data_IF_638722350196
#
_entry.id   IF_638722350196
#
_cell.length_a   1.000
_cell.length_b   1.000
_cell.length_c   1.000
_cell.angle_alpha   90.00
_cell.angle_beta   90.00
_cell.angle_gamma   90.00
#
_symmetry.space_group_name_H-M   'P 1'
#
loop_
_entity.id
_entity.type
_entity.pdbx_description
1 polymer ?
#
# COMPACT_ATOMS: atom_id res chain seq x y z
N UNK A 1 45.01 74.86 -1.93
CA UNK A 1 44.16 73.90 -1.17
C UNK A 1 42.63 73.67 -1.91
N UNK A 2 43.30 72.30 -2.00
CA UNK A 2 41.93 71.98 -2.85
C UNK A 2 41.27 70.26 -1.63
N UNK A 3 40.24 70.73 -0.84
CA UNK A 3 39.46 69.72 -0.09
C UNK A 3 39.05 68.24 -0.67
N UNK A 4 39.66 67.45 -0.33
CA UNK A 4 38.97 65.87 -0.99
C UNK A 4 38.53 65.69 -0.10
N UNK A 5 36.49 65.76 -0.59
CA UNK A 5 35.86 65.25 0.38
C UNK A 5 35.66 63.30 0.29
N UNK A 6 36.43 62.51 1.30
CA UNK A 6 35.79 61.45 1.21
C UNK A 6 34.16 60.99 1.44
N UNK A 7 33.57 60.83 0.54
CA UNK A 7 32.35 59.92 0.43
C UNK A 7 32.22 58.44 1.20
N UNK A 8 31.92 58.32 2.41
CA UNK A 8 31.38 57.02 3.22
C UNK A 8 30.39 56.43 2.30
N UNK A 9 30.59 55.95 1.29
CA UNK A 9 29.36 55.07 1.14
C UNK A 9 28.83 53.88 2.22
N UNK A 10 28.67 54.05 2.95
CA UNK A 10 28.29 52.65 3.87
C UNK A 10 27.56 52.00 2.84
N UNK A 11 28.15 50.66 3.19
CA UNK A 11 27.33 49.52 2.07
C UNK A 11 26.43 48.70 3.40
N UNK A 12 25.62 49.38 3.76
CA UNK A 12 24.31 48.54 4.61
C UNK A 12 23.58 47.95 3.95
N UNK A 13 24.00 47.79 2.66
CA UNK A 13 22.68 46.37 1.53
C UNK A 13 23.46 45.20 1.85
N UNK A 14 24.36 45.19 1.96
CA UNK A 14 24.74 43.57 2.27
C UNK A 14 24.70 43.16 3.09
N UNK A 15 24.09 43.32 4.46
CA UNK A 15 24.15 42.95 5.58
C UNK A 15 22.81 42.74 5.89
N UNK A 16 21.73 43.00 5.05
CA UNK A 16 20.58 42.86 5.30
C UNK A 16 19.95 41.73 4.23
N UNK A 17 20.75 41.40 3.30
CA UNK A 17 20.38 40.45 2.46
C UNK A 17 21.29 39.13 3.08
N UNK A 18 22.38 39.41 3.69
CA UNK A 18 22.96 38.12 4.46
C UNK A 18 22.12 37.91 5.44
N UNK A 19 21.08 38.54 6.28
CA UNK A 19 20.79 38.47 7.81
C UNK A 19 19.46 37.98 7.24
N UNK A 20 18.50 38.15 5.73
CA UNK A 20 18.11 37.55 5.57
C UNK A 20 17.37 36.26 5.32
N UNK A 21 19.02 35.98 4.27
CA UNK A 21 19.34 34.19 3.99
C UNK A 21 19.31 33.67 5.21
N UNK A 22 20.15 33.66 5.79
CA UNK A 22 20.12 33.38 7.26
C UNK A 22 18.65 32.36 8.18
N UNK A 23 17.83 33.86 7.76
CA UNK A 23 16.64 33.33 8.47
C UNK A 23 15.68 32.62 7.77
N UNK A 24 15.95 32.56 6.76
CA UNK A 24 15.46 31.79 5.48
C UNK A 24 15.92 30.29 5.39
N UNK A 25 17.27 30.65 5.96
CA UNK A 25 18.04 28.79 6.01
C UNK A 25 17.73 28.25 7.43
N UNK A 26 17.42 29.06 8.18
CA UNK A 26 16.50 28.36 9.54
C UNK A 26 15.57 28.10 9.26
N UNK A 27 14.84 28.95 9.29
CA UNK A 27 12.99 28.23 8.80
C UNK A 27 13.30 27.55 8.05
N UNK A 28 13.72 26.99 6.48
CA UNK A 28 13.71 25.74 5.97
C UNK A 28 14.51 24.19 6.80
N UNK A 29 15.14 24.90 7.37
CA UNK A 29 16.11 23.35 8.76
C UNK A 29 14.98 23.11 9.15
N UNK A 30 13.85 24.03 9.88
CA UNK A 30 13.05 23.57 11.14
C UNK A 30 11.54 23.04 10.38
N UNK A 31 11.84 23.54 9.10
CA UNK A 31 10.32 22.79 7.99
C UNK A 31 10.79 21.37 7.72
N UNK A 32 12.38 21.15 7.70
CA UNK A 32 12.60 19.36 7.49
C UNK A 32 12.75 19.02 8.08
N UNK A 33 13.28 19.36 9.74
CA UNK A 33 13.27 18.82 10.83
C UNK A 33 11.79 18.14 11.28
N UNK A 34 10.85 19.29 11.36
CA UNK A 34 9.47 18.66 11.25
C UNK A 34 8.93 17.81 10.36
N UNK A 35 8.66 18.04 9.49
CA UNK A 35 8.80 16.56 8.23
C UNK A 35 9.45 15.48 8.66
N UNK A 36 11.09 15.53 8.83
CA UNK A 36 11.45 14.31 9.49
C UNK A 36 10.67 13.52 10.68
N UNK A 37 10.38 14.45 11.46
CA UNK A 37 9.96 14.03 12.91
C UNK A 37 8.57 13.61 12.53
N UNK A 38 7.69 14.15 11.52
CA UNK A 38 6.04 13.26 10.92
C UNK A 38 6.60 12.44 10.40
N UNK A 39 7.44 12.15 9.89
CA UNK A 39 7.72 10.41 8.94
C UNK A 39 8.29 9.39 10.39
N UNK A 40 8.63 10.69 11.06
CA UNK A 40 9.45 9.14 12.13
C UNK A 40 8.21 8.60 13.32
N UNK A 41 7.33 9.27 13.11
CA UNK A 41 6.10 8.95 13.93
C UNK A 41 5.46 8.71 13.83
N UNK A 42 4.72 8.56 12.20
CA UNK A 42 4.28 7.85 11.68
C UNK A 42 4.71 6.58 11.02
N UNK A 43 6.19 6.33 10.78
CA UNK A 43 6.61 5.21 10.95
C UNK A 43 6.67 3.85 12.06
N UNK A 44 6.52 4.57 13.45
CA UNK A 44 6.47 4.23 14.75
C UNK A 44 5.15 3.76 15.10
N UNK A 45 3.74 4.18 14.65
CA UNK A 45 2.82 4.26 14.31
C UNK A 45 2.62 2.91 13.79
N UNK A 46 3.16 2.99 12.31
CA UNK A 46 2.54 2.00 11.19
C UNK A 46 3.08 0.51 12.00
N UNK A 47 4.33 0.37 12.64
CA UNK A 47 4.95 -0.51 13.51
C UNK A 47 4.24 -1.26 14.92
N UNK A 48 3.29 -0.28 14.95
CA UNK A 48 2.48 -0.44 16.31
C UNK A 48 1.33 -1.04 15.72
N UNK A 49 0.90 -0.88 14.21
CA UNK A 49 -0.14 -1.34 13.74
C UNK A 49 -0.14 -2.89 13.36
N UNK A 50 0.98 -2.94 13.07
CA UNK A 50 1.14 -4.77 12.74
C UNK A 50 1.38 -5.76 14.16
N UNK A 51 2.04 -5.25 15.31
CA UNK A 51 1.63 -5.62 16.65
C UNK A 51 0.64 -6.08 17.00
N UNK A 52 -0.28 -4.77 17.03
CA UNK A 52 -1.77 -4.71 17.73
C UNK A 52 -2.13 -6.12 16.50
N UNK A 53 -2.32 -6.12 14.90
CA UNK A 53 -2.79 -7.18 13.78
C UNK A 53 -2.43 -8.70 14.74
N UNK A 54 -0.61 -9.05 14.88
CA UNK A 54 -0.58 -9.99 15.69
C UNK A 54 -1.24 -10.70 16.71
N UNK A 55 -1.21 -9.52 17.60
CA UNK A 55 -2.23 -9.93 19.05
C UNK A 55 -3.21 -9.95 18.52
N UNK A 56 -4.21 -9.99 17.81
CA UNK A 56 -5.50 -9.55 17.12
C UNK A 56 -6.50 -8.58 18.36
N UNK A 57 -5.72 -7.70 18.08
CA UNK A 57 -6.04 -6.24 19.13
C UNK A 57 -6.34 -5.36 17.77
N UNK A 58 -7.50 -6.02 17.24
CA UNK A 58 -8.06 -5.01 16.12
C UNK A 58 -8.49 -3.80 16.48
N UNK A 59 -9.10 -3.75 17.38
CA UNK A 59 -9.61 -2.05 17.74
C UNK A 59 -8.50 -0.82 17.97
N UNK A 60 -7.79 -2.02 18.42
CA UNK A 60 -6.71 -0.88 18.52
C UNK A 60 -5.92 0.04 17.24
N UNK A 61 -5.34 -1.26 16.51
CA UNK A 61 -5.12 -1.12 14.93
C UNK A 61 -6.02 -0.19 14.11
N UNK A 62 -7.48 -0.47 14.03
CA UNK A 62 -8.34 0.65 13.17
C UNK A 62 -7.47 1.91 13.95
N UNK A 63 -7.76 2.20 15.57
CA UNK A 63 -7.53 3.25 15.98
C UNK A 63 -6.54 4.30 15.42
N UNK A 64 -5.34 3.16 15.58
CA UNK A 64 -4.07 3.93 15.22
C UNK A 64 -4.34 4.08 13.45
N UNK A 65 -4.55 2.94 12.07
CA UNK A 65 -4.69 3.43 11.20
C UNK A 65 -5.30 4.81 10.88
N UNK A 66 -6.81 4.92 11.81
CA UNK A 66 -7.64 5.84 11.86
C UNK A 66 -6.84 6.98 11.88
N UNK A 67 -6.01 7.32 13.01
CA UNK A 67 -4.84 8.25 13.32
C UNK A 67 -4.11 8.86 12.49
N UNK A 68 -3.14 7.31 12.01
CA UNK A 68 -2.08 8.15 10.62
C UNK A 68 -3.02 8.78 9.32
N UNK A 69 -4.33 8.07 9.26
CA UNK A 69 -5.03 8.82 8.20
C UNK A 69 -5.02 10.39 8.35
N UNK A 70 -5.42 10.39 9.84
CA UNK A 70 -6.09 11.89 10.30
C UNK A 70 -4.72 13.07 9.67
N UNK A 71 -3.24 12.10 10.26
CA UNK A 71 -2.53 12.87 9.36
C UNK A 71 -1.58 13.22 8.35
N UNK A 72 -2.00 12.19 7.61
CA UNK A 72 -1.76 12.10 6.34
C UNK A 72 -2.94 11.34 5.65
N UNK A 73 -3.88 12.15 4.78
CA UNK A 73 -4.96 11.16 3.67
C UNK A 73 -4.61 10.42 3.08
N UNK A 74 -3.15 10.90 2.49
CA UNK A 74 -3.14 9.77 1.30
C UNK A 74 -1.87 9.07 1.72
N UNK A 75 -1.54 8.41 2.71
CA UNK A 75 -0.96 7.44 3.28
C UNK A 75 -1.13 6.17 2.68
N UNK A 76 -0.92 5.25 1.86
CA UNK A 76 -1.45 4.37 1.05
C UNK A 76 -1.49 2.86 2.18
N UNK A 77 0.03 2.71 3.08
CA UNK A 77 0.08 2.01 3.90
C UNK A 77 -0.69 2.06 5.18
N UNK A 78 -1.54 3.20 5.63
CA UNK A 78 -2.29 3.17 6.53
C UNK A 78 -3.67 2.44 6.13
N UNK A 79 -3.83 3.11 5.08
CA UNK A 79 -4.93 2.66 3.85
C UNK A 79 -5.24 1.31 4.04
N UNK A 80 -3.97 0.68 3.06
CA UNK A 80 -3.84 -1.13 3.12
C UNK A 80 -3.48 -1.76 4.50
N UNK A 81 -2.92 -1.26 5.42
CA UNK A 81 -3.44 -1.71 6.90
C UNK A 81 -4.73 -2.28 7.81
N UNK A 82 -5.01 -0.72 7.43
CA UNK A 82 -6.94 -0.64 7.82
C UNK A 82 -7.83 -1.33 7.06
N UNK A 83 -7.58 -1.55 5.49
CA UNK A 83 -8.34 -2.72 5.13
C UNK A 83 -7.96 -4.09 5.51
N UNK A 84 -6.66 -4.41 5.62
CA UNK A 84 -6.27 -5.86 6.11
C UNK A 84 -7.13 -6.03 8.01
N UNK A 85 -6.71 -4.95 8.26
CA UNK A 85 -7.35 -5.28 9.79
C UNK A 85 -9.17 -5.09 9.51
N UNK A 86 -9.91 -5.37 8.43
CA UNK A 86 -11.44 -5.50 8.18
C UNK A 86 -11.31 -6.84 7.55
N UNK A 87 -10.30 -6.68 6.47
CA UNK A 87 -10.92 -8.27 6.03
C UNK A 87 -10.31 -9.56 7.37
N UNK A 88 -9.38 -9.66 8.18
CA UNK A 88 -9.01 -10.67 9.01
C UNK A 88 -10.26 -10.64 10.23
N UNK A 89 -11.17 -9.01 10.18
CA UNK A 89 -12.33 -9.24 11.07
C UNK A 89 -13.79 -9.71 10.19
N UNK A 90 -13.54 -10.29 9.39
CA UNK A 90 -14.55 -11.16 8.17
C UNK A 90 -15.28 -9.73 7.89
N UNK A 91 -15.28 -8.52 8.06
CA UNK A 91 -15.93 -7.25 7.60
C UNK A 91 -15.69 -6.81 6.44
N UNK A 92 -15.82 -7.84 5.04
CA UNK A 92 -15.93 -7.01 3.78
C UNK A 92 -16.37 -5.75 3.26
N UNK A 93 -17.62 -5.45 3.88
CA UNK A 93 -17.92 -4.18 3.26
C UNK A 93 -17.48 -3.45 3.77
N UNK A 94 -16.71 -3.22 4.98
CA UNK A 94 -15.71 -2.46 5.80
C UNK A 94 -14.30 -2.41 4.67
N UNK A 95 -13.73 -3.54 4.03
CA UNK A 95 -12.65 -3.16 3.74
C UNK A 95 -12.74 -2.58 2.06
N UNK A 96 -13.88 -3.06 1.12
CA UNK A 96 -13.89 -2.70 -0.25
C UNK A 96 -13.73 -1.36 -0.17
N UNK A 97 -14.31 -0.43 0.84
CA UNK A 97 -14.08 1.06 0.41
C UNK A 97 -12.92 1.53 0.94
N UNK A 98 -12.27 0.87 1.50
CA UNK A 98 -10.78 1.09 2.26
C UNK A 98 -10.10 0.92 0.74
N UNK A 99 -9.73 -0.49 0.99
CA UNK A 99 -8.94 -0.67 -0.80
C UNK A 99 -9.60 -0.16 -1.82
N UNK A 100 -10.38 0.51 -2.29
CA UNK A 100 -10.98 1.28 -3.37
C UNK A 100 -10.22 2.51 -3.30
N UNK A 101 -10.37 2.80 -2.01
CA UNK A 101 -9.47 4.28 -1.89
C UNK A 101 -7.49 3.85 -1.91
N UNK A 102 -7.03 2.64 -1.55
CA UNK A 102 -5.99 2.34 -1.90
C UNK A 102 -5.92 2.73 -3.48
N UNK A 103 -6.63 1.66 -4.14
CA UNK A 103 -6.24 1.91 -6.06
C UNK A 103 -6.50 3.75 -6.28
N UNK A 104 -7.31 4.16 -5.45
CA UNK A 104 -7.25 6.00 -5.98
C UNK A 104 -6.17 6.59 -5.83
N UNK A 105 -5.42 6.09 -5.03
CA UNK A 105 -4.31 6.70 -3.97
C UNK A 105 -2.98 6.56 -5.07
N UNK A 106 -2.95 5.04 -6.22
CA UNK A 106 -2.07 4.42 -6.77
C UNK A 106 -2.71 3.39 -7.65
N UNK A 107 -3.54 4.00 -8.98
CA UNK A 107 -4.27 3.56 -10.06
C UNK A 107 -3.70 2.56 -10.87
N UNK A 108 -2.25 2.62 -10.86
CA UNK A 108 -1.56 1.64 -11.66
C UNK A 108 -0.78 0.31 -10.61
N UNK A 109 -1.30 0.59 -9.16
CA UNK A 109 -1.16 -0.68 -8.20
C UNK A 109 -2.35 -1.93 -8.54
N UNK A 110 -1.72 -2.75 -9.55
CA UNK A 110 -2.19 -3.79 -10.21
C UNK A 110 -2.43 -5.07 -9.26
N UNK A 111 -1.67 -5.01 -8.03
CA UNK A 111 -1.43 -5.80 -7.13
C UNK A 111 -2.25 -6.00 -5.64
N UNK A 112 -1.93 -6.03 -4.70
CA UNK A 112 -2.55 -5.99 -3.21
C UNK A 112 -3.86 -5.15 -3.26
N UNK A 113 -4.24 -4.10 -3.56
CA UNK A 113 -5.92 -3.55 -3.26
C UNK A 113 -6.79 -4.39 -4.62
N UNK A 114 -6.26 -4.63 -5.44
CA UNK A 114 -7.15 -5.50 -6.74
C UNK A 114 -7.27 -6.87 -6.31
N UNK A 115 -5.98 -7.29 -5.20
CA UNK A 115 -6.45 -8.72 -4.64
C UNK A 115 -7.37 -9.01 -4.18
N UNK A 116 -7.08 -7.69 -2.78
CA UNK A 116 -7.63 -7.91 -2.05
C UNK A 116 -9.04 -7.66 -2.01
N UNK A 117 -9.35 -6.65 -3.28
CA UNK A 117 -10.66 -6.48 -3.32
C UNK A 117 -11.23 -7.61 -4.01
N UNK A 118 -11.08 -8.54 -4.76
CA UNK A 118 -11.51 -9.53 -5.38
C UNK A 118 -11.67 -10.43 -4.11
N UNK A 119 -11.20 -10.46 -3.23
CA UNK A 119 -11.34 -11.54 -2.11
C UNK A 119 -12.89 -10.79 -1.69
N UNK A 120 -12.64 -9.64 -1.38
CA UNK A 120 -13.77 -8.84 -0.61
C UNK A 120 -14.82 -9.32 -1.07
N UNK A 121 -15.01 -8.74 -2.22
CA UNK A 121 -16.15 -9.44 -3.43
C UNK A 121 -16.85 -10.76 -3.57
N UNK A 122 -15.75 -11.65 -3.72
CA UNK A 122 -15.59 -13.37 -3.57
C UNK A 122 -16.50 -13.34 -2.09
N UNK A 123 -15.88 -12.89 -0.89
CA UNK A 123 -16.23 -13.18 0.14
C UNK A 123 -17.94 -12.33 0.70
N UNK A 124 -18.31 -11.74 0.07
CA UNK A 124 -19.80 -11.28 -0.37
C UNK A 124 -20.40 -11.52 -1.38
N UNK A 125 -20.16 -12.69 -1.88
CA UNK A 125 -21.04 -13.35 -2.91
C UNK A 125 -21.18 -13.02 -3.95
N UNK A 126 -20.28 -11.76 -4.69
CA UNK A 126 -20.51 -10.76 -5.74
C UNK A 126 -19.24 -11.46 -6.48
N UNK A 127 -19.04 -12.58 -7.18
CA UNK A 127 -18.49 -13.72 -7.68
C UNK A 127 -17.85 -12.52 -9.57
N UNK A 128 -19.06 -11.73 -10.11
CA UNK A 128 -18.43 -11.59 -11.05
C UNK A 128 -17.75 -10.30 -11.10
N UNK A 129 -17.59 -9.40 -10.22
CA UNK A 129 -16.90 -8.40 -9.49
C UNK A 129 -15.59 -8.92 -8.87
N UNK A 130 -15.42 -10.02 -8.19
CA UNK A 130 -13.96 -10.41 -7.71
C UNK A 130 -13.86 -11.09 -8.89
N UNK A 131 -14.33 -11.98 -10.02
CA UNK A 131 -13.19 -11.89 -11.28
C UNK A 131 -12.81 -11.01 -12.15
N UNK A 132 -13.29 -9.70 -11.85
CA UNK A 132 -12.72 -8.43 -12.83
C UNK A 132 -11.29 -7.90 -12.21
N UNK A 133 -11.20 -8.06 -10.88
CA UNK A 133 -10.27 -7.70 -10.05
C UNK A 133 -9.06 -8.66 -10.38
N UNK A 134 -9.64 -10.19 -10.08
CA UNK A 134 -8.67 -11.23 -10.82
C UNK A 134 -7.52 -11.14 -12.02
N UNK A 135 -8.80 -11.17 -12.80
CA UNK A 135 -8.34 -10.45 -14.09
C UNK A 135 -7.87 -9.74 -14.75
N UNK A 136 -7.47 -8.65 -13.75
CA UNK A 136 -6.88 -7.21 -13.80
C UNK A 136 -5.47 -7.50 -13.44
N UNK A 137 -5.65 -8.36 -12.65
CA UNK A 137 -3.85 -8.87 -12.23
C UNK A 137 -3.22 -9.66 -12.82
N UNK A 138 -4.28 -11.03 -13.67
CA UNK A 138 -4.16 -11.96 -14.26
C UNK A 138 -3.38 -11.37 -15.87
N UNK A 139 -4.51 -10.68 -16.01
CA UNK A 139 -3.89 -9.58 -17.30
C UNK A 139 -2.62 -8.78 -17.52
N UNK A 140 -2.23 -8.71 -16.34
CA UNK A 140 -1.13 -7.62 -15.82
C UNK A 140 0.42 -8.81 -16.21
N UNK A 141 0.09 -9.86 -16.04
CA UNK A 141 1.22 -11.05 -16.48
C UNK A 141 1.72 -11.56 -15.05
N UNK A 142 2.87 -12.51 -15.50
CA UNK A 142 3.25 -13.36 -14.00
C UNK A 142 4.15 -12.06 -12.60
N UNK A 143 4.81 -11.28 -13.63
CA UNK A 143 5.56 -10.28 -12.64
C UNK A 143 4.39 -9.29 -11.88
N UNK A 144 3.19 -9.33 -12.31
CA UNK A 144 2.48 -8.58 -11.18
C UNK A 144 2.21 -9.35 -10.11
N UNK A 145 2.26 -10.54 -10.36
CA UNK A 145 1.87 -11.73 -9.37
C UNK A 145 2.94 -11.94 -8.37
N UNK A 146 4.07 -11.56 -8.38
CA UNK A 146 5.34 -11.97 -7.85
C UNK A 146 5.44 -10.40 -7.09
N UNK A 147 5.29 -9.90 -7.63
CA UNK A 147 5.35 -7.54 -6.69
C UNK A 147 3.95 -7.89 -5.76
N UNK A 148 2.73 -8.83 -6.17
CA UNK A 148 1.50 -9.48 -4.92
C UNK A 148 2.15 -10.04 -3.87
N UNK A 149 3.17 -11.22 -4.37
CA UNK A 149 3.48 -11.53 -2.95
C UNK A 149 4.32 -10.77 -2.18
N UNK A 150 5.48 -10.41 -2.75
CA UNK A 150 5.96 -9.25 -2.12
C UNK A 150 4.98 -8.04 -0.78
N UNK A 151 4.27 -7.75 -1.41
CA UNK A 151 2.97 -6.49 -1.14
C UNK A 151 2.77 -7.26 0.06
N UNK A 152 2.31 -8.51 0.20
CA UNK A 152 1.39 -9.06 0.91
C UNK A 152 2.14 -9.69 2.14
N UNK A 153 3.48 -10.09 2.33
CA UNK A 153 3.84 -10.58 2.58
C UNK A 153 4.65 -9.41 3.98
N UNK A 154 5.05 -8.25 3.05
CA UNK A 154 5.07 -7.01 4.08
C UNK A 154 4.09 -6.43 4.69
N UNK A 155 3.09 -6.41 4.24
CA UNK A 155 1.89 -6.20 5.25
C UNK A 155 1.10 -6.90 5.77
N UNK A 156 1.34 -8.21 5.55
CA UNK A 156 0.84 -9.23 6.72
C UNK A 156 1.41 -10.11 7.96
N UNK A 157 2.19 -9.57 8.35
CA UNK A 157 3.19 -10.22 9.34
C UNK A 157 2.00 -11.08 10.45
N UNK A 158 1.85 -12.44 9.90
CA UNK A 158 1.04 -12.97 11.08
C UNK A 158 -0.04 -13.97 11.57
N UNK A 159 -0.70 -13.34 10.90
CA UNK A 159 -2.28 -13.80 10.76
C UNK A 159 -2.85 -14.88 10.13
N UNK A 160 -2.27 -15.22 8.61
CA UNK A 160 -2.44 -16.59 7.70
C UNK A 160 -0.86 -17.24 8.14
N UNK A 161 -1.22 -18.25 7.74
CA UNK A 161 0.62 -19.11 7.86
C UNK A 161 0.29 -19.25 6.20
N UNK A 162 0.93 -18.16 5.61
CA UNK A 162 0.87 -17.71 3.92
C UNK A 162 2.43 -18.68 3.97
N UNK A 163 2.33 -19.71 4.09
CA UNK A 163 3.69 -20.56 3.26
C UNK A 163 4.03 -20.08 1.96
N UNK A 164 4.95 -19.66 1.32
CA UNK A 164 5.99 -19.30 0.29
C UNK A 164 4.95 -19.86 -0.86
N UNK A 165 3.41 -18.78 -1.42
CA UNK A 165 2.34 -19.40 -1.94
C UNK A 165 3.17 -18.53 -3.23
N UNK A 166 3.02 -19.62 -4.56
CA UNK A 166 3.30 -19.46 -6.16
C UNK A 166 2.04 -18.33 -6.04
N UNK A 167 2.35 -17.26 -6.12
CA UNK A 167 1.49 -15.87 -6.21
C UNK A 167 0.26 -15.97 -7.20
N UNK A 168 0.54 -16.17 -8.67
CA UNK A 168 0.07 -16.96 -10.03
C UNK A 168 -0.97 -18.08 -9.57
N UNK A 169 -0.22 -19.46 -8.68
CA UNK A 169 -1.11 -20.42 -8.34
C UNK A 169 -2.62 -19.81 -7.37
N UNK A 170 -2.09 -19.26 -6.47
CA UNK A 170 -3.59 -18.48 -5.79
C UNK A 170 -4.64 -17.80 -6.28
N UNK A 171 -4.09 -17.07 -7.10
CA UNK A 171 -5.12 -16.35 -8.27
C UNK A 171 -5.65 -16.80 -9.12
N UNK A 172 -5.29 -17.98 -9.73
CA UNK A 172 -5.68 -18.69 -10.61
C UNK A 172 -6.31 -19.61 -10.17
N UNK A 173 -6.26 -20.05 -9.31
CA UNK A 173 -7.60 -20.50 -7.72
C UNK A 173 -8.33 -19.70 -7.15
N UNK A 174 -8.55 -18.80 -6.94
CA UNK A 174 -9.39 -17.65 -6.66
C UNK A 174 -9.93 -17.46 -7.90
N UNK A 175 -9.52 -17.44 -8.91
CA UNK A 175 -10.48 -17.35 -10.52
C UNK A 175 -11.36 -18.40 -10.79
N UNK A 176 -10.57 -19.67 -10.38
CA UNK A 176 -11.21 -20.73 -10.67
C UNK A 176 -12.66 -21.26 -10.21
N UNK A 177 -12.02 -20.82 -8.57
CA UNK A 177 -13.81 -21.20 -7.92
C UNK A 177 -14.56 -19.54 -8.23
N UNK A 178 -13.96 -18.71 -8.65
CA UNK A 178 -15.61 -17.73 -8.66
C UNK A 178 -16.12 -18.09 -10.38
N UNK A 179 -15.13 -18.80 -11.47
CA UNK A 179 -15.79 -18.79 -12.55
C UNK A 179 -16.93 -20.24 -12.40
N UNK A 180 -16.56 -21.31 -11.20
CA UNK A 180 -17.09 -22.36 -11.00
C UNK A 180 -18.78 -22.08 -10.11
N UNK A 181 -18.65 -21.14 -9.69
CA UNK A 181 -19.53 -20.52 -8.43
C UNK A 181 -20.56 -19.26 -9.93
N UNK A 182 -20.03 -19.10 -10.84
CA UNK A 182 -20.64 -17.93 -11.85
C UNK A 182 -21.20 -19.22 -12.78
N UNK A 183 -20.97 -19.89 -12.81
CA UNK A 183 -21.77 -21.63 -13.74
C UNK A 183 -20.63 -21.21 -15.54
N UNK A 184 -19.80 -20.08 -15.61
CA UNK A 184 -18.67 -20.44 -16.21
C UNK A 184 -17.72 -21.50 -16.65
N UNK A 185 -18.50 -22.94 -17.38
CA UNK A 185 -17.44 -23.50 -17.40
C UNK A 185 -16.26 -23.61 -18.23
N UNK A 186 -16.54 -23.00 -19.71
CA UNK A 186 -15.61 -22.65 -20.19
C UNK A 186 -14.24 -21.96 -19.83
N UNK A 187 -14.29 -20.87 -19.06
CA UNK A 187 -13.82 -20.08 -18.61
C UNK A 187 -12.71 -21.03 -17.16
N UNK A 188 -13.88 -21.34 -17.15
CA UNK A 188 -13.00 -22.38 -15.63
C UNK A 188 -12.10 -23.34 -16.12
N UNK A 189 -12.62 -24.01 -17.42
CA UNK A 189 -11.64 -25.16 -17.92
C UNK A 189 -9.91 -24.53 -18.68
N UNK A 190 -10.39 -23.16 -18.87
CA UNK A 190 -8.92 -22.15 -19.15
C UNK A 190 -8.31 -21.85 -18.03
N UNK A 191 -8.86 -21.84 -16.81
CA UNK A 191 -7.43 -21.18 -16.02
C UNK A 191 -7.28 -22.67 -14.82
N UNK A 192 -8.18 -23.39 -15.45
CA UNK A 192 -7.41 -24.76 -14.50
C UNK A 192 -6.81 -25.32 -15.01
N UNK A 193 -6.44 -25.53 -16.42
CA UNK A 193 -5.34 -25.70 -17.58
C UNK A 193 -3.97 -24.52 -16.93
N UNK A 194 -3.94 -23.53 -17.04
CA UNK A 194 -2.70 -22.67 -16.27
C UNK A 194 -2.62 -22.96 -14.93
N UNK A 195 -3.39 -23.28 -13.95
CA UNK A 195 -3.25 -23.62 -12.77
C UNK A 195 -2.48 -24.69 -12.51
N UNK A 196 -2.86 -26.11 -13.37
CA UNK A 196 -2.06 -27.17 -13.40
C UNK A 196 -0.86 -26.73 -13.66
N UNK A 197 -0.56 -25.98 -15.35
CA UNK A 197 0.81 -25.42 -15.41
C UNK A 197 1.85 -24.99 -14.00
N UNK A 198 1.31 -24.21 -14.00
CA UNK A 198 2.16 -23.41 -12.39
C UNK A 198 2.40 -24.15 -11.00
N UNK A 199 1.43 -25.03 -11.20
CA UNK A 199 1.14 -26.17 -9.80
C UNK A 199 2.15 -27.33 -10.20
N UNK A 200 2.57 -27.87 -11.87
CA UNK A 200 3.56 -28.75 -12.04
C UNK A 200 4.97 -27.93 -12.32
N UNK A 201 4.72 -26.85 -12.53
CA UNK A 201 6.52 -26.10 -12.76
C UNK A 201 6.77 -26.17 -10.96
N UNK A 202 6.31 -25.50 -10.22
CA UNK A 202 6.28 -25.09 -8.79
C UNK A 202 7.00 -26.57 -7.58
N UNK A 203 6.31 -27.88 -8.50
CA UNK A 203 6.82 -29.51 -7.98
C UNK A 203 8.24 -29.58 -8.11
N UNK A 204 8.45 -29.04 -9.86
CA UNK A 204 9.66 -29.25 -10.25
C UNK A 204 10.75 -28.53 -9.92
N UNK A 205 11.17 -27.91 -8.90
CA UNK A 205 11.46 -26.44 -8.05
C UNK A 205 12.12 -27.38 -6.85
N UNK A 206 11.45 -27.76 -6.20
CA UNK A 206 11.43 -28.13 -5.15
C UNK A 206 12.39 -30.07 -5.00
N UNK A 207 12.53 -30.73 -5.91
CA UNK A 207 13.65 -31.74 -6.04
C UNK A 207 15.03 -31.43 -7.43
#
# INVERSE_FOLDING_TARGET
MKHSEHTCDHDHGQDSRSLANRWLLSVLIVVVLLILLRSFIVGQMLVRVTSYSASSSYSDAIRICKKIIAIDKENKQAWTSLGYVYMDLSRSDMAIPVFEKVLLLNPEDKGVASFELGQAYYLKGNFFKAIEYFERIRSAGPRAAVLLEADILKYRHGTLGFRSLNSMQTLLGALLKCYKKTGNTAQAAVIQKEYDYYKNKHSKILF
#
